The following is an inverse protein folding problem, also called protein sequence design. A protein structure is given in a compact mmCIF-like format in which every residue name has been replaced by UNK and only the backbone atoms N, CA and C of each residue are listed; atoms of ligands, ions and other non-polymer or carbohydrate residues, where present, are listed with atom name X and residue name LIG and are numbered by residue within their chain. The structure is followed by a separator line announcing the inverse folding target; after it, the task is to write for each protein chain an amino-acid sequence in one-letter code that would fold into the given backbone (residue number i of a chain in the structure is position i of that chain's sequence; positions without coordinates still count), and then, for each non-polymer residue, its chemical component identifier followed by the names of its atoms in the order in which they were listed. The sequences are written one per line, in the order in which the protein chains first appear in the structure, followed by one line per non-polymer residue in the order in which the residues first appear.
data_IF_180955121863
#
_entry.id   IF_180955121863
#
_cell.length_a   1.000
_cell.length_b   1.000
_cell.length_c   1.000
_cell.angle_alpha   90.00
_cell.angle_beta   90.00
_cell.angle_gamma   90.00
#
_symmetry.space_group_name_H-M   'P 1'
#
loop_
_entity.id
_entity.type
_entity.pdbx_description
1 polymer ?
#
# COMPACT_ATOMS: atom_id res chain seq x y z
N UNK A 1 -39.06 13.75 -8.58
CA UNK A 1 -37.44 13.67 -9.10
C UNK A 1 -37.10 13.48 -7.54
N UNK A 2 -36.96 12.62 -6.92
CA UNK A 2 -35.95 11.33 -7.48
C UNK A 2 -34.86 11.80 -6.66
N UNK A 3 -34.60 11.02 -4.93
CA UNK A 3 -33.71 10.53 -4.75
C UNK A 3 -32.32 11.24 -3.93
N UNK A 4 -32.72 11.84 -3.00
CA UNK A 4 -31.58 11.71 -1.58
C UNK A 4 -30.96 11.08 -1.26
N UNK A 5 -30.28 10.47 -1.97
CA UNK A 5 -28.65 9.16 -2.30
C UNK A 5 -27.69 10.29 -2.06
N UNK A 6 -27.77 10.69 -0.71
CA UNK A 6 -26.59 11.08 -0.35
C UNK A 6 -25.68 9.75 0.05
N UNK A 7 -24.97 9.12 -1.36
CA UNK A 7 -23.89 8.34 -1.02
C UNK A 7 -22.72 9.08 -0.56
N UNK A 8 -22.97 9.71 0.69
CA UNK A 8 -21.44 9.72 1.82
C UNK A 8 -20.86 8.08 1.41
N UNK A 9 -20.00 8.42 0.36
CA UNK A 9 -18.97 7.63 0.10
C UNK A 9 -17.73 8.19 1.60
N UNK A 10 -17.76 7.14 2.40
CA UNK A 10 -16.67 7.10 3.98
C UNK A 10 -15.76 7.34 3.40
N UNK A 11 -15.06 8.55 2.73
CA UNK A 11 -13.57 8.19 2.72
C UNK A 11 -12.91 8.56 4.02
N UNK A 12 -12.71 7.27 4.29
CA UNK A 12 -12.11 6.98 5.61
C UNK A 12 -10.48 6.91 5.28
N UNK A 13 -9.86 7.91 5.36
CA UNK A 13 -8.67 8.04 5.53
C UNK A 13 -8.23 7.31 6.80
N UNK A 14 -7.51 6.72 6.76
CA UNK A 14 -6.93 5.31 8.03
C UNK A 14 -6.99 6.36 9.41
N UNK A 15 -8.23 6.45 10.14
CA UNK A 15 -7.67 6.81 11.39
C UNK A 15 -6.63 6.15 12.02
N UNK A 16 -5.49 6.82 12.18
CA UNK A 16 -4.55 6.48 13.61
C UNK A 16 -4.76 5.67 14.79
N UNK A 17 -6.12 4.36 14.11
CA UNK A 17 -5.86 3.64 15.25
C UNK A 17 -4.75 2.88 16.08
N UNK A 18 -4.51 3.82 17.52
CA UNK A 18 -3.70 3.57 18.04
C UNK A 18 -3.78 1.85 18.35
N UNK A 19 -3.61 1.01 17.41
CA UNK A 19 -3.33 -0.15 17.70
C UNK A 19 -2.38 -0.76 18.76
N UNK A 20 -3.15 -1.15 19.99
CA UNK A 20 -1.85 -1.68 20.94
C UNK A 20 -0.56 -2.36 20.27
N UNK A 21 0.59 -1.59 19.88
CA UNK A 21 1.50 -2.11 19.25
C UNK A 21 1.98 -3.24 20.14
N UNK A 22 1.32 -4.39 20.33
CA UNK A 22 1.73 -5.54 20.83
C UNK A 22 2.13 -6.86 20.12
N UNK A 23 1.46 -6.58 18.68
CA UNK A 23 1.97 -7.09 17.47
C UNK A 23 3.38 -7.20 17.27
N UNK A 24 4.09 -8.24 17.37
CA UNK A 24 6.09 -8.48 17.87
C UNK A 24 5.92 -8.77 16.20
N UNK A 25 7.03 -8.29 15.49
CA UNK A 25 7.36 -8.20 13.92
C UNK A 25 7.21 -10.14 13.53
N UNK A 26 6.67 -10.69 14.62
CA UNK A 26 6.93 -12.23 14.35
C UNK A 26 5.74 -12.28 13.41
N UNK A 27 4.33 -11.69 14.60
CA UNK A 27 3.36 -11.55 14.13
C UNK A 27 2.95 -11.05 13.12
N UNK A 28 3.67 -9.93 12.46
CA UNK A 28 3.17 -9.37 11.15
C UNK A 28 3.88 -10.29 10.12
N UNK A 29 4.98 -11.07 9.96
CA UNK A 29 5.61 -11.48 9.24
C UNK A 29 4.67 -13.08 9.27
N UNK A 30 4.20 -13.85 10.43
CA UNK A 30 2.67 -15.00 10.08
C UNK A 30 1.87 -14.53 9.59
N UNK A 31 0.99 -12.69 9.38
CA UNK A 31 0.17 -12.63 8.64
C UNK A 31 0.77 -12.47 7.33
N UNK A 32 1.62 -11.78 6.65
CA UNK A 32 2.16 -11.85 5.56
C UNK A 32 2.16 -13.29 5.00
N UNK A 33 3.15 -14.27 5.31
CA UNK A 33 3.48 -15.42 4.84
C UNK A 33 2.02 -15.99 4.96
N UNK A 34 1.17 -16.01 5.75
CA UNK A 34 -0.13 -16.76 5.84
C UNK A 34 -1.13 -15.96 4.98
N UNK A 35 -1.33 -14.80 4.91
CA UNK A 35 -1.86 -14.31 3.78
C UNK A 35 -1.42 -14.47 1.96
N UNK A 36 -0.17 -14.65 2.00
CA UNK A 36 0.46 -15.18 0.63
C UNK A 36 0.27 -16.37 0.21
N UNK A 37 0.28 -17.14 1.17
CA UNK A 37 0.15 -18.49 1.13
C UNK A 37 -1.00 -18.87 1.07
N UNK A 38 -2.29 -18.65 1.76
CA UNK A 38 -3.42 -18.90 2.43
C UNK A 38 -4.13 -18.71 0.79
N UNK A 39 -4.21 -17.31 -0.38
CA UNK A 39 -5.10 -17.33 -1.30
C UNK A 39 -4.14 -17.87 -2.55
N UNK A 40 -2.99 -18.14 -2.40
CA UNK A 40 -2.25 -18.78 -4.07
C UNK A 40 -2.66 -20.15 -3.84
N UNK A 41 -2.63 -20.74 -2.18
CA UNK A 41 -2.23 -22.22 -2.36
C UNK A 41 -3.96 -22.72 -2.12
N UNK A 42 -4.47 -22.29 -1.47
CA UNK A 42 -6.25 -22.47 -1.21
C UNK A 42 -7.45 -22.07 -1.91
N UNK A 43 -6.84 -21.22 -2.83
CA UNK A 43 -8.14 -20.99 -4.00
C UNK A 43 -7.29 -21.30 -5.29
N UNK A 44 -6.36 -21.65 -5.01
CA UNK A 44 -5.92 -21.92 -6.65
C UNK A 44 -5.73 -23.50 -6.72
N UNK A 45 -5.37 -24.27 -5.87
CA UNK A 45 -4.93 -25.41 -5.57
C UNK A 45 -5.98 -26.59 -6.04
N UNK A 46 -7.21 -26.05 -5.52
CA UNK A 46 -8.44 -27.07 -5.87
C UNK A 46 -9.02 -27.32 -7.40
N UNK A 47 -8.94 -26.45 -8.02
CA UNK A 47 -8.71 -26.98 -9.42
C UNK A 47 -7.74 -27.22 -10.25
N UNK A 48 -6.77 -26.38 -9.92
CA UNK A 48 -5.80 -26.51 -10.49
C UNK A 48 -4.99 -28.08 -10.40
N UNK A 49 -5.06 -29.07 -8.92
CA UNK A 49 -4.71 -30.10 -8.93
C UNK A 49 -5.37 -31.37 -9.49
N UNK A 50 -6.92 -30.95 -9.53
CA UNK A 50 -7.68 -31.69 -10.22
C UNK A 50 -7.23 -32.16 -12.05
N UNK A 51 -7.35 -30.93 -12.54
CA UNK A 51 -7.07 -30.78 -14.09
C UNK A 51 -5.82 -31.42 -14.26
N UNK A 52 -4.61 -31.39 -13.37
CA UNK A 52 -3.12 -31.22 -14.01
C UNK A 52 -2.63 -32.54 -13.32
N UNK A 53 -3.25 -33.26 -12.47
CA UNK A 53 -3.03 -34.66 -11.88
C UNK A 53 -1.48 -34.44 -11.22
N UNK A 54 -0.94 -35.67 -11.16
CA UNK A 54 0.21 -35.43 -10.29
C UNK A 54 1.56 -35.02 -11.04
N UNK A 55 1.38 -33.98 -12.20
CA UNK A 55 2.33 -33.38 -13.16
C UNK A 55 2.30 -32.12 -12.31
N UNK A 56 1.39 -31.89 -12.03
CA UNK A 56 1.70 -30.55 -10.73
C UNK A 56 2.42 -30.05 -10.18
N UNK A 57 3.36 -30.78 -9.59
CA UNK A 57 4.45 -30.90 -8.53
C UNK A 57 5.74 -30.08 -9.67
N UNK A 58 5.71 -30.59 -10.89
CA UNK A 58 6.93 -30.29 -11.87
C UNK A 58 6.55 -29.08 -12.42
N UNK A 59 5.01 -28.43 -12.62
CA UNK A 59 4.77 -26.89 -12.75
C UNK A 59 5.26 -26.27 -11.42
N UNK A 60 4.62 -26.62 -10.58
CA UNK A 60 4.75 -25.34 -8.96
C UNK A 60 6.62 -25.78 -8.75
N UNK A 61 7.28 -26.66 -9.52
CA UNK A 61 8.55 -26.67 -9.42
C UNK A 61 9.49 -25.20 -9.91
N UNK A 62 8.41 -25.34 -11.53
CA UNK A 62 9.38 -24.47 -12.72
C UNK A 62 8.59 -22.85 -12.29
N UNK A 63 7.30 -22.93 -11.98
CA UNK A 63 7.05 -21.76 -11.85
C UNK A 63 6.99 -20.98 -10.24
N UNK A 64 8.10 -21.91 -9.46
CA UNK A 64 8.38 -21.47 -7.93
C UNK A 64 9.69 -21.18 -8.03
N UNK A 65 10.28 -21.56 -9.39
CA UNK A 65 11.92 -21.53 -9.50
C UNK A 65 11.71 -20.02 -10.42
N UNK A 66 11.34 -19.69 -11.24
CA UNK A 66 10.95 -18.29 -11.88
C UNK A 66 10.71 -17.11 -10.92
N UNK A 67 9.67 -17.62 -9.84
CA UNK A 67 9.25 -16.49 -9.12
C UNK A 67 10.51 -15.99 -8.07
N UNK A 68 11.03 -17.00 -7.59
CA UNK A 68 12.87 -17.15 -6.77
C UNK A 68 13.17 -16.15 -7.12
N UNK A 69 13.27 -15.87 -8.54
CA UNK A 69 14.63 -15.40 -9.45
C UNK A 69 13.67 -14.08 -9.46
N UNK A 70 12.55 -13.55 -9.38
CA UNK A 70 11.24 -12.03 -9.16
C UNK A 70 11.93 -12.01 -7.90
N UNK A 71 11.36 -12.34 -6.69
CA UNK A 71 11.16 -11.93 -5.85
C UNK A 71 13.35 -11.77 -5.32
N UNK A 72 14.13 -12.81 -5.38
CA UNK A 72 15.80 -12.36 -5.35
C UNK A 72 15.67 -11.04 -5.89
N UNK A 73 14.97 -10.86 -7.21
CA UNK A 73 15.11 -9.70 -7.59
C UNK A 73 14.62 -8.58 -6.82
N UNK A 74 13.13 -8.73 -6.71
CA UNK A 74 12.71 -7.45 -5.59
C UNK A 74 13.48 -7.11 -4.21
N UNK A 75 14.15 -8.27 -3.73
CA UNK A 75 15.13 -8.07 -2.55
C UNK A 75 16.29 -7.19 -2.80
N UNK A 76 16.58 -7.30 -3.94
CA UNK A 76 17.90 -6.54 -4.20
C UNK A 76 17.70 -5.43 -5.01
N UNK A 77 16.09 -4.98 -5.34
CA UNK A 77 15.93 -3.40 -4.81
C UNK A 77 15.58 -3.05 -3.91
N UNK A 78 14.74 -3.66 -3.22
CA UNK A 78 14.36 -3.10 -1.89
C UNK A 78 15.81 -2.82 -0.87
N UNK A 79 16.56 -3.53 -1.17
CA UNK A 79 18.12 -3.03 -0.54
C UNK A 79 19.47 -2.39 -1.00
N UNK A 80 18.92 -2.02 -2.41
CA UNK A 80 19.68 -0.81 -3.20
C UNK A 80 19.26 0.36 -3.33
N UNK A 81 18.18 0.53 -3.43
CA UNK A 81 17.47 2.24 -3.22
C UNK A 81 16.42 2.11 -2.14
N UNK A 82 16.65 3.12 -1.13
CA UNK A 82 15.85 4.08 -0.22
C UNK A 82 15.33 4.87 -0.67
N UNK A 83 16.13 5.53 -2.10
CA UNK A 83 15.50 6.87 -2.41
C UNK A 83 14.35 6.92 -3.67
N UNK A 84 13.65 5.84 -3.75
CA UNK A 84 12.16 5.80 -4.22
C UNK A 84 11.58 6.70 -3.65
N UNK A 85 11.62 8.04 -3.63
CA UNK A 85 10.37 9.15 -3.21
C UNK A 85 9.05 8.00 -3.84
N UNK A 86 8.38 7.94 -2.71
CA UNK A 86 7.04 6.91 -3.12
C UNK A 86 6.58 8.10 -3.71
N UNK A 87 5.15 7.70 -4.77
CA UNK A 87 4.61 8.37 -6.02
C UNK A 87 3.61 9.11 -4.88
N UNK A 88 3.20 9.00 -3.84
CA UNK A 88 3.16 9.34 -2.52
C UNK A 88 4.02 10.90 -1.89
N UNK A 89 4.94 10.66 -2.55
CA UNK A 89 6.28 12.36 -2.21
C UNK A 89 6.45 13.08 -3.23
N UNK A 90 6.16 12.43 -4.86
CA UNK A 90 5.68 13.50 -5.37
C UNK A 90 5.11 14.77 -5.67
N UNK A 91 4.04 14.60 -5.01
CA UNK A 91 3.00 15.27 -5.05
C UNK A 91 2.93 16.20 -3.97
N UNK A 92 3.13 17.91 -4.31
CA UNK A 92 4.14 18.72 -3.76
C UNK A 92 2.66 19.37 -2.95
N UNK A 93 2.87 18.62 -1.66
CA UNK A 93 1.82 19.07 -0.32
C UNK A 93 2.56 20.48 -0.12
N UNK A 94 2.40 21.26 -1.10
CA UNK A 94 2.64 23.04 -0.37
C UNK A 94 1.61 23.88 -1.52
N UNK A 95 0.18 23.10 -1.25
CA UNK A 95 -1.02 23.63 -1.49
C UNK A 95 -1.92 23.62 -0.44
N UNK A 96 -1.30 24.47 0.50
CA UNK A 96 -2.83 25.19 1.55
C UNK A 96 -2.70 24.92 2.99
N UNK A 97 -1.31 25.21 3.30
CA UNK A 97 -0.84 25.09 5.00
C UNK A 97 0.46 26.49 5.00
N UNK A 98 -0.19 27.44 5.08
CA UNK A 98 0.84 28.82 5.13
C UNK A 98 0.77 30.15 4.72
N UNK A 99 -0.23 30.76 4.81
CA UNK A 99 -0.71 32.10 4.46
C UNK A 99 -2.21 32.45 5.83
N UNK A 100 -2.09 32.11 6.94
CA UNK A 100 -2.45 32.60 8.22
C UNK A 100 -1.20 33.75 8.61
N UNK A 101 -1.65 34.85 9.12
CA UNK A 101 -0.56 35.67 10.41
C UNK A 101 0.97 36.33 9.04
N UNK A 102 0.54 37.51 9.38
CA UNK A 102 1.20 38.97 10.19
C UNK A 102 0.26 40.19 9.56
N UNK A 103 0.11 40.74 10.55
CA UNK A 103 -0.59 42.41 10.52
C UNK A 103 0.60 43.18 10.96
N UNK A 104 1.31 44.10 9.99
CA UNK A 104 2.14 44.73 10.64
C UNK A 104 2.75 45.83 9.19
N UNK A 105 2.68 46.56 9.12
CA UNK A 105 3.54 47.67 8.53
C UNK A 105 2.76 48.15 6.88
N UNK A 106 2.49 49.47 7.07
CA UNK A 106 2.64 50.38 5.51
C UNK A 106 1.21 50.96 5.84
N UNK A 107 0.67 52.12 6.54
CA UNK A 107 0.87 53.28 6.93
C UNK A 107 1.68 53.83 5.52
N UNK A 108 1.23 55.54 4.88
CA UNK A 108 1.96 56.10 4.35
C UNK A 108 1.23 55.68 2.88
N UNK A 109 0.74 56.17 2.67
CA UNK A 109 0.42 57.76 1.00
C UNK A 109 -1.16 57.92 1.19
N UNK A 110 -1.26 59.06 2.32
CA UNK A 110 -1.98 60.10 1.95
C UNK A 110 -2.03 60.47 0.45
N UNK A 111 -3.52 59.61 -0.56
CA UNK A 111 -3.57 60.69 -1.87
C UNK A 111 -5.23 60.70 -2.08
N UNK A 112 -5.53 61.62 -0.98
CA UNK A 112 -6.24 62.55 -1.42
C UNK A 112 -6.73 63.72 -0.16
#
# INVERSE_FOLDING_TARGET
MVDQVKVVADDQAPAEQSLRRNLTNRHIQLIAIGGAIGTGLFMGSGKTISLAGPSIIFVYMIIGFMLFFVMRAMGELLLSNLEYKSLVTSLPIYSGRGQDISPAGLTGSAGL
#
